data_IF_466501963500
#
_entry.id   IF_466501963500
#
_cell.length_a   1.000
_cell.length_b   1.000
_cell.length_c   1.000
_cell.angle_alpha   90.00
_cell.angle_beta   90.00
_cell.angle_gamma   90.00
#
_symmetry.space_group_name_H-M   'P 1'
#
loop_
_entity.id
_entity.type
_entity.pdbx_description
1 polymer ?
#
# COMPACT_ATOMS: atom_id res chain seq x y z
N UNK A 1 13.22 -1.10 -6.37
CA UNK A 1 11.69 -0.99 -5.95
C UNK A 1 11.09 -0.10 -7.02
N UNK A 2 10.04 -0.53 -7.66
CA UNK A 2 8.98 0.57 -8.23
C UNK A 2 8.12 1.43 -7.39
N UNK A 3 8.38 2.56 -7.60
CA UNK A 3 7.52 3.43 -6.68
C UNK A 3 6.38 4.28 -7.62
N UNK A 4 4.93 3.75 -7.04
CA UNK A 4 3.91 5.00 -7.85
C UNK A 4 3.43 5.83 -6.17
N UNK A 5 3.81 6.93 -5.88
CA UNK A 5 3.51 7.85 -4.48
C UNK A 5 3.38 9.15 -4.86
N UNK A 6 2.33 9.16 -4.44
CA UNK A 6 1.82 10.92 -4.63
C UNK A 6 2.84 12.11 -4.24
N UNK A 7 3.21 11.26 -2.38
CA UNK A 7 3.91 12.46 -1.75
C UNK A 7 5.27 12.10 -2.24
N UNK A 8 5.96 13.74 -2.75
CA UNK A 8 7.03 14.16 -3.25
C UNK A 8 8.36 13.72 -2.18
N UNK A 9 7.82 13.73 -0.90
CA UNK A 9 8.66 13.61 0.30
C UNK A 9 9.40 12.36 0.41
N UNK A 10 8.08 11.55 0.08
CA UNK A 10 8.28 9.97 0.46
C UNK A 10 8.83 9.15 -0.73
N UNK A 11 8.38 9.94 -2.24
CA UNK A 11 9.31 9.51 -3.20
C UNK A 11 10.72 9.96 -3.01
N UNK A 12 11.03 10.68 -2.19
CA UNK A 12 12.42 10.88 -2.38
C UNK A 12 13.30 10.08 -1.61
N UNK A 13 12.53 9.93 0.15
CA UNK A 13 12.80 9.06 0.52
C UNK A 13 13.33 7.34 0.39
N UNK A 14 12.14 6.88 -0.49
CA UNK A 14 12.00 5.26 -0.74
C UNK A 14 13.27 5.23 -2.33
N UNK A 15 13.88 6.54 -2.45
CA UNK A 15 14.45 6.45 -3.63
C UNK A 15 15.88 6.50 -3.08
N UNK A 16 15.96 7.55 -2.21
CA UNK A 16 17.40 6.99 -1.48
C UNK A 16 17.71 5.68 -0.55
N UNK A 17 16.22 5.45 -0.06
CA UNK A 17 16.57 3.71 0.87
C UNK A 17 17.10 2.56 -0.73
N UNK A 18 16.20 2.75 -1.41
CA UNK A 18 16.63 2.20 -2.83
C UNK A 18 17.92 1.95 -3.44
N UNK A 19 18.51 3.34 -3.09
CA UNK A 19 20.13 3.58 -3.79
C UNK A 19 20.95 2.98 -3.43
N UNK A 20 20.81 2.65 -1.71
CA UNK A 20 21.39 1.94 -1.03
C UNK A 20 22.08 0.97 -0.95
N UNK A 21 21.00 -0.53 -1.57
CA UNK A 21 21.04 -1.67 -1.68
C UNK A 21 21.56 -2.04 -3.19
N UNK A 22 23.11 -2.14 -3.01
CA UNK A 22 23.19 -2.43 -4.82
C UNK A 22 22.88 -3.94 -5.75
N UNK A 23 21.80 -4.69 -4.73
CA UNK A 23 21.12 -5.49 -5.88
C UNK A 23 19.21 -5.14 -5.30
N UNK A 24 19.14 -4.45 -6.50
CA UNK A 24 17.61 -4.26 -6.40
C UNK A 24 16.57 -4.73 -5.80
N UNK A 25 15.89 -4.58 -4.29
CA UNK A 25 14.98 -5.04 -4.27
C UNK A 25 13.67 -5.17 -5.60
N UNK A 26 13.40 -5.76 -6.68
CA UNK A 26 12.41 -5.60 -6.92
C UNK A 26 11.27 -5.53 -6.43
N UNK A 27 10.26 -4.75 -6.15
CA UNK A 27 9.42 -4.40 -5.48
C UNK A 27 8.28 -3.15 -5.74
N UNK A 28 6.44 -3.43 -5.73
CA UNK A 28 6.06 -2.42 -5.78
C UNK A 28 5.47 -1.87 -4.06
N UNK A 29 6.01 -0.32 -4.10
CA UNK A 29 4.96 0.79 -3.19
C UNK A 29 4.02 1.52 -4.47
N UNK A 30 2.79 1.20 -4.05
CA UNK A 30 1.89 1.81 -4.43
C UNK A 30 0.68 2.94 -3.40
N UNK A 31 0.83 3.89 -3.70
CA UNK A 31 0.35 5.05 -2.77
C UNK A 31 -0.80 5.23 -3.44
N UNK A 32 -2.74 4.76 -2.98
CA UNK A 32 -3.82 5.49 -3.20
C UNK A 32 -3.94 6.89 -3.41
N UNK A 33 -4.29 7.58 -4.44
CA UNK A 33 -4.83 8.83 -4.57
C UNK A 33 -6.20 9.24 -3.74
N UNK A 34 -6.28 10.38 -3.24
CA UNK A 34 -7.64 10.52 -2.61
C UNK A 34 -8.45 11.63 -3.16
N UNK A 35 -9.13 12.13 -2.89
CA UNK A 35 -10.18 13.01 -2.97
C UNK A 35 -10.34 12.77 -4.97
N UNK A 36 -10.66 11.70 -5.39
CA UNK A 36 -10.97 11.21 -6.78
C UNK A 36 -12.54 11.95 -7.16
N UNK A 37 -12.22 12.25 -7.93
CA UNK A 37 -13.17 13.37 -8.98
C UNK A 37 -14.20 12.73 -9.28
N UNK A 38 -14.44 11.21 -9.40
CA UNK A 38 -15.91 10.12 -10.11
C UNK A 38 -15.02 9.12 -10.07
N UNK A 39 -16.18 7.87 -10.40
CA UNK A 39 -16.00 6.58 -10.50
C UNK A 39 -15.22 5.93 -11.42
N UNK A 40 -14.76 6.57 -12.58
CA UNK A 40 -13.96 6.15 -13.89
C UNK A 40 -12.92 6.75 -13.03
N UNK A 41 -12.21 7.68 -12.38
CA UNK A 41 -10.86 8.24 -11.79
C UNK A 41 -10.89 6.85 -10.25
N UNK A 42 -11.64 6.10 -9.62
CA UNK A 42 -11.31 5.03 -8.91
C UNK A 42 -11.45 3.79 -9.59
N UNK A 43 -11.77 3.24 -10.94
CA UNK A 43 -11.99 2.51 -11.42
C UNK A 43 -10.41 2.19 -12.33
N UNK A 44 -9.55 3.33 -13.05
CA UNK A 44 -8.17 3.51 -13.62
C UNK A 44 -7.40 3.75 -11.91
N UNK A 45 -7.75 4.27 -11.11
CA UNK A 45 -6.92 4.29 -10.18
C UNK A 45 -6.35 2.36 -9.65
N UNK A 46 -7.74 1.36 -9.54
CA UNK A 46 -7.59 0.31 -8.82
C UNK A 46 -7.29 -0.62 -10.19
N UNK A 47 -7.62 -0.04 -11.49
CA UNK A 47 -6.79 -0.74 -13.19
C UNK A 47 -5.21 -1.05 -12.79
N UNK A 48 -4.92 0.56 -12.74
CA UNK A 48 -3.38 1.40 -12.75
C UNK A 48 -2.61 0.25 -11.24
N UNK A 49 -3.29 -0.03 -10.09
CA UNK A 49 -3.03 -0.93 -9.10
C UNK A 49 -2.88 -2.25 -9.16
N UNK A 50 -3.46 -2.83 -9.67
CA UNK A 50 -3.69 -4.24 -10.49
C UNK A 50 -2.73 -4.58 -11.19
N UNK A 51 -2.69 -3.96 -12.26
CA UNK A 51 -1.56 -3.79 -13.43
C UNK A 51 0.00 -3.88 -12.97
N UNK A 52 0.00 -2.80 -12.28
CA UNK A 52 1.23 -2.83 -11.45
C UNK A 52 1.77 -4.15 -10.77
N UNK A 53 0.48 -4.43 -9.99
CA UNK A 53 0.82 -5.56 -9.19
C UNK A 53 1.48 -6.68 -9.32
N UNK A 54 0.45 -7.00 -10.48
CA UNK A 54 0.79 -8.04 -11.82
C UNK A 54 1.89 -7.81 -12.38
N UNK A 55 2.84 -7.06 -12.71
CA UNK A 55 4.14 -7.06 -12.88
C UNK A 55 5.01 -7.16 -11.75
N UNK A 56 4.72 -7.02 -10.40
CA UNK A 56 5.89 -7.29 -9.53
C UNK A 56 5.66 -9.10 -9.01
N UNK A 57 4.48 -9.28 -8.77
CA UNK A 57 4.10 -10.41 -8.81
C UNK A 57 4.75 -11.58 -9.42
N UNK A 58 4.72 -11.25 -10.90
CA UNK A 58 5.33 -11.95 -11.63
C UNK A 58 6.64 -12.20 -11.60
N UNK A 59 7.67 -11.13 -10.96
CA UNK A 59 8.73 -10.91 -10.46
C UNK A 59 9.11 -11.78 -9.19
N UNK A 60 8.16 -12.44 -8.45
CA UNK A 60 7.96 -12.50 -7.33
C UNK A 60 8.93 -11.54 -6.46
N UNK A 61 8.41 -10.49 -6.68
CA UNK A 61 8.48 -9.20 -5.79
C UNK A 61 7.51 -8.46 -4.50
N UNK A 62 7.76 -8.27 -3.60
CA UNK A 62 6.88 -7.59 -2.56
C UNK A 62 6.29 -6.41 -3.15
N UNK A 63 4.77 -6.22 -2.40
CA UNK A 63 4.21 -5.58 -2.84
C UNK A 63 3.23 -4.83 -1.45
N UNK A 64 3.48 -3.42 -1.56
CA UNK A 64 2.79 -2.57 -0.30
C UNK A 64 1.85 -1.56 -0.95
N UNK A 65 0.57 -1.50 -0.47
CA UNK A 65 -0.71 -0.92 -0.93
C UNK A 65 -0.24 0.49 -0.07
N UNK A 66 0.05 1.96 -0.05
CA UNK A 66 -0.28 2.39 0.62
C UNK A 66 -1.40 3.62 1.02
N UNK A 67 -2.30 3.49 1.96
CA UNK A 67 -3.82 4.02 2.10
C UNK A 67 -4.14 4.88 3.30
N UNK A 68 -4.70 5.83 3.03
CA UNK A 68 -4.94 6.39 4.32
C UNK A 68 -6.31 5.83 5.34
N UNK A 69 -5.90 5.75 6.80
CA UNK A 69 -6.56 4.54 7.96
C UNK A 69 -7.95 4.65 7.57
N UNK A 70 -8.42 6.67 7.51
CA UNK A 70 -9.69 7.24 7.18
C UNK A 70 -9.97 6.31 6.29
N UNK A 71 -9.76 6.36 5.16
CA UNK A 71 -10.36 5.83 3.91
C UNK A 71 -10.91 4.12 4.11
N UNK A 72 -9.52 2.97 4.77
CA UNK A 72 -10.60 1.96 5.04
C UNK A 72 -11.39 2.44 6.45
N UNK A 73 -11.48 2.80 7.00
CA UNK A 73 -12.65 2.96 7.74
C UNK A 73 -14.11 3.71 6.98
N UNK A 74 -14.12 3.60 5.86
CA UNK A 74 -15.04 5.03 5.61
C UNK A 74 -15.39 5.92 6.58
N UNK A 75 -14.01 6.85 6.69
CA UNK A 75 -14.26 8.16 7.54
C UNK A 75 -13.94 8.99 6.83
N UNK A 76 -13.78 8.77 5.18
CA UNK A 76 -12.85 9.83 3.80
C UNK A 76 -14.18 9.91 3.27
N UNK A 77 -13.61 10.52 1.81
CA UNK A 77 -14.91 10.51 0.34
C UNK A 77 -14.88 8.67 0.12
N UNK A 78 -15.84 8.55 -0.25
CA UNK A 78 -16.78 7.49 -0.48
C UNK A 78 -16.00 6.51 -1.35
N UNK A 79 -15.41 7.48 -2.49
CA UNK A 79 -14.27 6.64 -3.57
C UNK A 79 -13.38 6.26 -2.85
N UNK A 80 -12.55 7.44 -1.98
CA UNK A 80 -11.09 6.82 -1.34
C UNK A 80 -11.38 5.64 -0.56
N UNK A 81 -12.44 5.26 0.26
CA UNK A 81 -12.95 3.90 0.78
C UNK A 81 -13.03 3.28 0.01
N UNK A 82 -13.77 3.12 -1.19
CA UNK A 82 -13.95 2.32 -2.46
C UNK A 82 -12.55 1.66 -3.18
N UNK A 83 -11.61 2.75 -3.42
CA UNK A 83 -9.93 1.96 -3.46
C UNK A 83 -9.42 1.61 -2.59
N UNK A 84 -9.41 2.38 -1.12
CA UNK A 84 -8.65 1.53 -0.45
C UNK A 84 -9.00 -0.18 0.27
N UNK A 85 -10.41 -0.33 0.22
CA UNK A 85 -11.14 -1.63 0.39
C UNK A 85 -10.92 -2.30 -0.85
N UNK A 86 -10.81 -1.79 -1.91
CA UNK A 86 -10.43 -2.99 -3.34
C UNK A 86 -9.19 -3.57 -3.29
N UNK A 87 -8.43 -2.17 -2.94
CA UNK A 87 -6.60 -2.37 -2.79
C UNK A 87 -6.55 -3.64 -1.67
N UNK A 88 -7.08 -3.49 -0.20
CA UNK A 88 -6.97 -4.55 1.04
C UNK A 88 -7.93 -6.15 0.42
N UNK A 89 -8.85 -5.92 -0.42
CA UNK A 89 -9.74 -7.20 -1.21
C UNK A 89 -8.73 -7.84 -2.17
N UNK A 90 -8.29 -7.17 -2.76
CA UNK A 90 -7.20 -7.44 -3.62
C UNK A 90 -5.60 -8.35 -2.98
N UNK A 91 -5.41 -7.65 -1.78
CA UNK A 91 -4.04 -8.50 -0.99
C UNK A 91 -4.59 -9.23 -0.67
N UNK A 92 -5.58 -9.79 0.25
CA UNK A 92 -6.22 -10.87 0.52
C UNK A 92 -6.58 -11.99 -0.20
N UNK A 93 -6.49 -11.66 -1.66
CA UNK A 93 -6.94 -12.48 -2.45
C UNK A 93 -5.65 -13.16 -3.80
N UNK A 94 -4.68 -12.13 -3.69
CA UNK A 94 -3.54 -12.57 -4.36
C UNK A 94 -2.70 -13.31 -2.78
N UNK A 95 -2.68 -13.33 -1.76
CA UNK A 95 -2.02 -13.76 -0.30
C UNK A 95 -2.47 -15.17 -0.85
N UNK A 96 -4.12 -15.35 -0.95
CA UNK A 96 -4.32 -16.68 -0.90
C UNK A 96 -3.80 -17.48 -2.02
N UNK A 97 -3.81 -16.89 -3.25
CA UNK A 97 -3.77 -17.59 -4.38
C UNK A 97 -2.22 -17.83 -4.68
N UNK A 98 -1.25 -17.26 -4.00
CA UNK A 98 -0.06 -17.61 -3.82
C UNK A 98 0.72 -17.79 -2.90
N UNK A 99 -0.17 -18.76 -1.93
CA UNK A 99 0.64 -19.33 -0.48
C UNK A 99 1.80 -19.84 -0.93
N UNK A 100 1.68 -20.99 -1.87
CA UNK A 100 2.22 -21.76 -2.31
C UNK A 100 3.95 -21.55 -2.55
N UNK A 101 3.89 -19.85 -3.08
CA UNK A 101 4.76 -19.05 -4.38
C UNK A 101 5.44 -17.97 -3.00
N UNK A 102 5.54 -18.10 -1.98
CA UNK A 102 5.65 -16.73 -1.18
C UNK A 102 5.58 -15.41 -1.73
N UNK A 103 4.67 -15.04 -2.37
CA UNK A 103 3.90 -13.70 -3.05
C UNK A 103 3.76 -12.63 -0.87
N UNK A 104 4.15 -11.53 -0.91
CA UNK A 104 4.13 -11.03 -0.20
C UNK A 104 3.72 -9.77 -0.72
N UNK A 105 1.83 -9.35 -0.32
CA UNK A 105 0.93 -7.85 -0.82
C UNK A 105 0.66 -7.91 0.88
N UNK A 106 0.75 -6.56 1.47
CA UNK A 106 1.11 -5.69 2.28
C UNK A 106 -0.15 -4.44 1.95
N UNK A 107 -0.76 -4.43 3.02
CA UNK A 107 -1.46 -2.99 3.10
C UNK A 107 -1.17 -1.75 4.46
N UNK A 108 -0.33 -1.24 4.24
CA UNK A 108 0.04 -0.18 4.86
C UNK A 108 -1.12 1.25 5.05
N UNK A 109 -1.67 1.06 6.13
CA UNK A 109 -3.02 1.88 6.71
C UNK A 109 -2.20 3.63 7.19
N UNK A 110 -1.82 4.53 7.01
CA UNK A 110 -1.15 5.52 7.38
C UNK A 110 -2.39 6.59 7.95
N UNK A 111 -1.98 7.04 8.90
CA UNK A 111 -3.60 7.57 9.89
C UNK A 111 -2.91 9.15 9.52
N UNK A 112 -3.43 10.24 9.77
CA UNK A 112 -2.98 11.71 9.44
C UNK A 112 -2.09 12.27 10.39
N UNK A 113 -0.91 12.75 9.84
CA UNK A 113 0.14 13.22 10.87
C UNK A 113 1.47 12.72 11.28
N UNK A 114 1.16 11.63 9.94
CA UNK A 114 2.47 10.69 10.07
C UNK A 114 3.12 11.04 9.40
N UNK A 115 4.40 11.29 9.60
CA UNK A 115 5.75 11.88 9.29
C UNK A 115 6.39 10.48 7.83
N UNK A 116 6.61 11.80 6.85
CA UNK A 116 6.92 10.51 5.39
C UNK A 116 7.99 9.88 5.50
N UNK A 117 8.85 10.27 6.71
CA UNK A 117 10.05 9.04 7.38
C UNK A 117 9.52 7.87 7.67
N UNK A 118 8.81 8.02 8.74
CA UNK A 118 8.29 6.95 9.41
C UNK A 118 7.14 5.97 8.54
N UNK A 119 6.66 6.67 7.77
CA UNK A 119 6.05 5.96 5.93
C UNK A 119 7.16 4.96 5.75
N UNK A 120 8.32 5.81 4.97
CA UNK A 120 8.94 5.31 4.48
C UNK A 120 9.76 4.11 5.12
N UNK A 121 10.24 3.70 6.20
CA UNK A 121 11.05 3.18 7.19
C UNK A 121 9.56 1.86 7.77
N UNK A 122 8.63 2.28 7.75
CA UNK A 122 7.09 1.09 7.82
C UNK A 122 7.44 0.41 6.58
N UNK A 123 7.32 0.56 5.15
CA UNK A 123 7.30 0.63 4.07
C UNK A 123 8.62 -0.70 4.14
N UNK A 124 9.99 -0.09 4.74
CA UNK A 124 11.62 -0.88 4.80
C UNK A 124 11.03 -2.40 5.67
N UNK A 125 10.51 -1.66 6.53
CA UNK A 125 9.76 -3.28 7.38
C UNK A 125 9.07 -4.07 7.09
N UNK A 126 8.27 -3.94 6.52
CA UNK A 126 7.26 -4.77 5.94
C UNK A 126 8.08 -5.48 4.86
N UNK A 127 8.51 -5.01 3.89
CA UNK A 127 9.17 -5.94 2.60
C UNK A 127 10.09 -6.72 3.55
N UNK A 128 11.24 -6.20 4.48
CA UNK A 128 12.20 -6.89 4.75
C UNK A 128 11.54 -8.31 5.63
N UNK A 129 10.77 -7.72 6.72
CA UNK A 129 9.96 -9.26 7.37
C UNK A 129 8.85 -9.75 6.73
N UNK A 130 8.09 -9.36 5.90
CA UNK A 130 7.09 -10.19 5.04
C UNK A 130 6.16 -10.27 6.15
N UNK A 131 5.49 -9.70 7.07
CA UNK A 131 4.99 -9.99 8.86
C UNK A 131 3.95 -9.89 8.17
N UNK A 132 3.48 -8.78 7.44
CA UNK A 132 1.69 -8.58 7.17
C UNK A 132 1.06 -9.11 6.05
N UNK A 133 1.48 -10.19 5.43
CA UNK A 133 1.25 -11.38 4.12
C UNK A 133 -0.53 -10.78 4.33
N UNK A 134 -1.32 -10.29 3.24
CA UNK A 134 -3.14 -10.11 3.17
C UNK A 134 -3.59 -9.66 4.57
N UNK A 135 -2.56 -8.75 5.33
CA UNK A 135 -3.52 -8.08 6.21
C UNK A 135 -2.87 -6.20 6.39
N UNK A 136 -3.59 -5.64 7.09
CA UNK A 136 -3.03 -4.46 7.21
C UNK A 136 -2.15 -3.77 8.24
N UNK A 137 -1.54 -3.13 8.08
CA UNK A 137 -0.46 -2.68 9.43
C UNK A 137 -0.88 -1.18 9.50
N UNK A 138 -1.92 -0.85 10.58
CA UNK A 138 -1.93 0.24 10.95
C UNK A 138 -0.53 0.62 11.27
N UNK A 139 -0.80 2.44 10.33
CA UNK A 139 1.03 3.32 10.97
C UNK A 139 -0.19 4.61 11.80
N UNK A 140 0.08 4.39 13.22
CA UNK A 140 -0.82 5.64 13.91
C UNK A 140 -1.59 5.40 14.76
N UNK A 141 -2.40 6.21 15.32
CA UNK A 141 -3.04 5.96 16.46
C UNK A 141 -4.89 5.68 16.33
N UNK A 142 -5.34 5.42 14.98
CA UNK A 142 -6.58 4.97 14.41
C UNK A 142 -6.62 4.22 14.88
N UNK A 143 -7.63 3.53 15.76
CA UNK A 143 -8.00 1.87 16.05
C UNK A 143 -8.80 2.00 15.02
N UNK A 144 -7.95 0.58 13.66
CA UNK A 144 -9.10 -0.02 12.61
C UNK A 144 -9.77 -0.80 13.12
N UNK A 145 -9.98 -1.43 14.93
CA UNK A 145 -10.55 -2.49 15.30
C UNK A 145 -11.95 -2.11 16.04
N UNK A 146 -12.24 -0.46 16.15
CA UNK A 146 -13.14 0.05 17.03
C UNK A 146 -13.84 0.80 16.37
N UNK A 147 -14.83 0.56 15.88
CA UNK A 147 -16.20 1.24 15.85
C UNK A 147 -16.61 1.87 17.14
N UNK A 148 -15.79 3.04 18.17
CA UNK A 148 -16.04 3.71 18.30
C UNK A 148 -17.26 4.96 18.25
N UNK A 149 -18.58 4.42 18.57
CA UNK A 149 -19.90 5.48 18.64
C UNK A 149 -19.12 7.32 18.56
#
# INVERSE_FOLDING_TARGET
>A
MRTRVVDLELSELLAKQTAGHGDSPSGLVFEARTGLSGWTAAEDELAEAFALTREAVLADAPVVYVVRAEAILGRGAPLDAAVATGLLGGARALTFERRKNNCYVSVLAVGTGIEPTTVAESIELLVATRGANGQIFPLGTDHLGAALP
#
